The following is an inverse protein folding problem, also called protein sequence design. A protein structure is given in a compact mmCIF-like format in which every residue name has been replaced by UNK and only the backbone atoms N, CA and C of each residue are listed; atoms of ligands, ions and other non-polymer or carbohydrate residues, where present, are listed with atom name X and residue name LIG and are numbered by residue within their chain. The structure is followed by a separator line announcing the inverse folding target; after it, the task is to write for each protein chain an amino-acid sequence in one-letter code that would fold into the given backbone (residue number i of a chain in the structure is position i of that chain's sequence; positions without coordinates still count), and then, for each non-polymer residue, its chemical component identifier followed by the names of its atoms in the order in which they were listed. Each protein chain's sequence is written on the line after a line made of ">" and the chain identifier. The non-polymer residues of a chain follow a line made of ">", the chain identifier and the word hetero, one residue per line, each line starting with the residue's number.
data_IF_929491605041
#
_entry.id   IF_929491605041
#
_cell.length_a   1.000
_cell.length_b   1.000
_cell.length_c   1.000
_cell.angle_alpha   90.00
_cell.angle_beta   90.00
_cell.angle_gamma   90.00
#
_symmetry.space_group_name_H-M   'P 1'
#
loop_
_entity.id
_entity.type
_entity.pdbx_description
1 polymer ?
#
# COMPACT_ATOMS: atom_id res chain seq x y z
N UNK A 1 3.13 18.72 18.90
CA UNK A 1 3.67 18.80 17.50
C UNK A 1 2.90 19.81 16.79
N UNK A 2 3.29 20.73 15.80
CA UNK A 2 3.12 21.81 15.13
C UNK A 2 1.83 21.65 14.08
N UNK A 3 0.55 21.83 13.51
CA UNK A 3 -0.09 20.94 12.67
C UNK A 3 0.55 21.11 11.40
N UNK A 4 1.96 22.04 10.70
CA UNK A 4 2.20 22.09 9.48
C UNK A 4 3.14 20.84 9.87
N UNK A 5 3.76 20.43 10.51
CA UNK A 5 4.63 19.59 10.35
C UNK A 5 4.23 17.88 10.38
N UNK A 6 3.09 18.06 10.85
CA UNK A 6 1.95 16.52 10.49
C UNK A 6 2.07 16.15 9.15
N UNK A 7 1.12 17.15 8.47
CA UNK A 7 1.09 17.40 7.07
C UNK A 7 2.37 17.53 6.00
N UNK A 8 3.47 17.78 6.48
CA UNK A 8 4.72 17.99 6.07
C UNK A 8 5.30 16.18 6.27
N UNK A 9 5.44 15.38 7.87
CA UNK A 9 5.57 14.44 7.18
C UNK A 9 4.64 13.54 6.52
N UNK A 10 3.18 13.54 6.50
CA UNK A 10 2.33 12.49 5.73
C UNK A 10 2.76 13.13 3.84
N UNK A 11 3.37 14.13 4.15
CA UNK A 11 3.43 14.40 2.11
C UNK A 11 4.84 13.92 2.06
N UNK A 12 5.90 13.27 2.92
CA UNK A 12 7.16 13.07 2.93
C UNK A 12 6.72 11.55 2.78
N UNK A 13 5.85 10.75 3.16
CA UNK A 13 5.82 9.69 3.23
C UNK A 13 4.87 9.07 1.77
N UNK A 14 4.04 9.65 1.66
CA UNK A 14 3.45 9.84 0.46
C UNK A 14 4.34 9.94 -0.56
N UNK A 15 5.21 10.72 -1.01
CA UNK A 15 6.23 10.95 -2.07
C UNK A 15 6.88 9.70 -1.67
N UNK A 16 7.08 9.27 -0.93
CA UNK A 16 8.05 7.80 -0.35
C UNK A 16 7.17 6.63 -1.18
N UNK A 17 6.06 6.36 -1.12
CA UNK A 17 5.42 5.52 -1.74
C UNK A 17 5.67 5.69 -2.72
N UNK A 18 5.09 7.46 -3.78
CA UNK A 18 5.00 7.07 -4.91
C UNK A 18 6.19 6.70 -5.75
N UNK A 19 7.58 6.87 -4.91
CA UNK A 19 8.66 7.03 -5.72
C UNK A 19 9.05 5.36 -5.44
N UNK A 20 8.67 4.73 -4.67
CA UNK A 20 8.67 3.12 -4.51
C UNK A 20 7.91 2.14 -5.51
N UNK A 21 6.82 2.89 -5.83
CA UNK A 21 5.76 2.05 -7.11
C UNK A 21 6.79 2.75 -8.07
N UNK A 22 7.02 3.71 -8.20
CA UNK A 22 7.27 4.20 -9.62
C UNK A 22 8.96 3.31 -9.93
N UNK A 23 9.80 2.90 -9.24
CA UNK A 23 11.18 2.27 -9.25
C UNK A 23 10.86 0.81 -9.62
N UNK A 24 9.76 0.25 -8.63
CA UNK A 24 9.14 -1.07 -9.23
C UNK A 24 8.64 -1.40 -10.39
N UNK A 25 7.80 -0.21 -10.79
CA UNK A 25 7.15 -0.58 -12.38
C UNK A 25 8.25 0.02 -13.04
N UNK A 26 8.90 1.01 -13.20
CA UNK A 26 9.89 1.74 -14.57
C UNK A 26 11.08 0.93 -14.45
N UNK A 27 11.63 0.46 -13.16
CA UNK A 27 13.16 0.04 -13.01
C UNK A 27 13.00 -1.44 -13.05
N UNK A 28 12.72 -1.59 -11.84
CA UNK A 28 12.79 -3.07 -11.35
C UNK A 28 11.96 -4.41 -11.93
N UNK A 29 10.52 -4.40 -12.20
CA UNK A 29 9.91 -5.08 -12.56
C UNK A 29 10.58 -5.86 -14.35
N UNK A 30 10.57 -4.36 -15.04
CA UNK A 30 11.29 -4.50 -16.35
C UNK A 30 12.09 -5.17 -16.15
N UNK A 31 13.63 -4.89 -15.58
CA UNK A 31 14.58 -5.14 -15.44
C UNK A 31 14.57 -7.07 -14.79
N UNK A 32 13.93 -7.36 -14.15
CA UNK A 32 13.59 -8.94 -14.03
C UNK A 32 13.30 -9.46 -14.87
N UNK A 33 11.99 -8.90 -15.76
CA UNK A 33 11.79 -9.54 -16.75
C UNK A 33 12.56 -9.70 -17.83
N UNK A 34 13.57 -8.92 -18.19
CA UNK A 34 13.91 -8.77 -19.39
C UNK A 34 15.23 -9.79 -19.56
N UNK A 35 15.79 -10.02 -17.58
CA UNK A 35 16.95 -10.54 -17.65
C UNK A 35 16.50 -12.04 -17.31
N UNK A 36 15.01 -12.52 -17.30
CA UNK A 36 14.69 -13.52 -16.88
C UNK A 36 15.16 -14.25 -15.17
N UNK A 37 15.27 -12.75 -14.58
CA UNK A 37 15.68 -13.52 -12.94
C UNK A 37 14.52 -13.81 -12.23
N UNK A 38 14.64 -15.04 -11.59
CA UNK A 38 13.62 -15.85 -10.68
C UNK A 38 13.42 -14.94 -9.65
N UNK A 39 12.59 -14.44 -8.95
CA UNK A 39 12.49 -13.21 -7.73
C UNK A 39 11.31 -13.29 -7.01
N UNK A 40 10.98 -15.03 -7.31
CA UNK A 40 9.36 -15.47 -7.11
C UNK A 40 8.25 -14.55 -6.88
N UNK A 41 8.16 -14.03 -8.04
CA UNK A 41 6.84 -12.75 -8.52
C UNK A 41 7.18 -11.12 -7.31
N UNK A 42 8.35 -10.78 -6.83
CA UNK A 42 8.28 -9.77 -6.15
C UNK A 42 7.95 -8.68 -6.73
N UNK A 43 8.64 -8.85 -8.12
CA UNK A 43 8.12 -7.64 -9.26
C UNK A 43 6.95 -7.62 -9.52
N UNK A 44 5.68 -8.86 -9.57
CA UNK A 44 4.73 -8.69 -9.65
C UNK A 44 3.39 -8.10 -8.95
N UNK A 45 4.10 -8.33 -7.37
CA UNK A 45 2.99 -8.07 -6.29
C UNK A 45 3.58 -6.82 -5.76
N UNK A 46 4.65 -6.04 -6.05
CA UNK A 46 4.93 -4.54 -5.58
C UNK A 46 4.37 -3.33 -5.08
N UNK A 47 3.92 -3.10 -6.35
CA UNK A 47 3.09 -2.31 -6.03
C UNK A 47 1.69 -2.30 -4.66
N UNK A 48 1.03 -3.32 -4.32
CA UNK A 48 0.50 -4.13 -3.99
C UNK A 48 0.54 -3.91 -2.46
N UNK A 49 2.11 -3.99 -1.89
CA UNK A 49 2.09 -3.56 -0.58
C UNK A 49 2.75 -2.17 -0.10
N UNK A 50 2.65 -1.38 -1.13
CA UNK A 50 2.32 -0.06 -1.44
C UNK A 50 1.07 0.86 -1.05
N UNK A 51 0.47 -0.13 -1.61
CA UNK A 51 -1.30 0.15 -1.92
C UNK A 51 -2.40 1.36 -0.77
N UNK A 52 -2.30 0.40 0.46
CA UNK A 52 -2.79 0.28 1.45
C UNK A 52 -2.17 1.88 2.35
N UNK A 53 -0.84 1.90 2.46
CA UNK A 53 -0.29 3.23 3.13
C UNK A 53 -0.29 4.32 1.97
N UNK A 54 -0.56 3.61 0.61
CA UNK A 54 -0.57 5.23 -0.09
C UNK A 54 -2.02 5.67 0.06
N UNK A 55 -3.17 4.79 -0.19
CA UNK A 55 -4.80 5.33 0.19
C UNK A 55 -4.51 5.78 1.47
N UNK A 56 -4.19 5.28 2.64
CA UNK A 56 -4.31 6.16 3.64
C UNK A 56 -3.87 7.23 3.70
N UNK A 57 -2.47 7.33 3.31
CA UNK A 57 -1.82 8.95 2.87
C UNK A 57 -2.42 9.65 2.57
N UNK A 58 -3.26 9.61 1.02
CA UNK A 58 -4.12 10.23 0.50
C UNK A 58 -5.08 10.65 1.32
N UNK A 59 -5.69 9.88 1.88
CA UNK A 59 -7.60 10.06 2.60
C UNK A 59 -6.86 11.25 3.45
N UNK A 60 -5.46 10.82 4.36
CA UNK A 60 -5.36 12.23 5.41
C UNK A 60 -4.50 13.51 4.88
N UNK A 61 -3.98 13.43 3.73
CA UNK A 61 -3.99 14.71 2.65
C UNK A 61 -5.78 15.30 2.79
N UNK A 62 -6.44 14.60 2.15
CA UNK A 62 -7.81 15.19 2.08
C UNK A 62 -9.09 15.44 3.61
N UNK A 63 -8.59 14.30 4.01
CA UNK A 63 -9.06 14.95 5.38
C UNK A 63 -7.92 15.46 6.41
N UNK A 64 -8.52 16.89 6.47
CA UNK A 64 -7.98 17.34 7.82
C UNK A 64 -7.96 17.56 8.91
N UNK A 65 -8.33 16.15 9.63
CA UNK A 65 -8.31 15.80 10.93
C UNK A 65 -7.23 15.31 11.20
N UNK A 66 -6.53 15.12 12.40
CA UNK A 66 -5.59 14.37 12.87
C UNK A 66 -5.10 12.98 12.81
N UNK A 67 -6.31 12.19 13.09
CA UNK A 67 -6.27 10.52 12.78
C UNK A 67 -7.42 10.46 11.31
N UNK A 68 -6.56 10.27 10.37
CA UNK A 68 -7.74 9.97 8.97
C UNK A 68 -8.05 8.66 8.60
N UNK A 69 -8.09 7.85 9.68
CA UNK A 69 -8.00 6.08 9.02
C UNK A 69 -7.91 5.44 10.90
N UNK A 70 -8.98 4.61 11.27
CA UNK A 70 -8.88 4.06 12.33
C UNK A 70 -8.16 2.50 12.23
N UNK A 71 -8.00 1.65 12.88
CA UNK A 71 -7.56 0.27 12.63
C UNK A 71 -8.39 -0.31 11.74
N UNK A 72 -9.45 -0.25 11.67
CA UNK A 72 -10.58 -0.54 11.44
C UNK A 72 -11.14 -0.34 10.21
N UNK A 73 -10.76 0.76 10.04
CA UNK A 73 -11.09 1.15 8.36
C UNK A 73 -9.92 0.70 7.70
N UNK A 74 -8.27 0.68 7.97
CA UNK A 74 -7.03 -0.30 7.33
C UNK A 74 -7.56 -1.88 7.20
N UNK A 75 -8.28 -2.47 8.23
CA UNK A 75 -8.54 -3.83 8.14
C UNK A 75 -9.54 -3.88 7.09
N UNK A 76 -10.72 -2.82 6.84
CA UNK A 76 -11.79 -3.03 6.08
C UNK A 76 -11.01 -3.05 5.01
N UNK A 77 -10.11 -1.83 4.33
CA UNK A 77 -9.60 -1.97 3.31
C UNK A 77 -8.83 -3.25 2.59
N UNK A 78 -8.08 -4.09 3.60
CA UNK A 78 -7.50 -5.62 3.23
C UNK A 78 -8.69 -6.37 3.00
N UNK A 79 -9.76 -6.33 3.62
CA UNK A 79 -10.69 -7.26 3.37
C UNK A 79 -11.48 -7.17 2.05
N UNK A 80 -11.72 -5.44 1.64
CA UNK A 80 -12.26 -5.05 0.45
C UNK A 80 -11.63 -5.82 -0.95
N UNK A 81 -10.48 -5.09 -1.00
CA UNK A 81 -9.44 -5.16 -1.59
C UNK A 81 -8.66 -6.51 -2.08
N UNK A 82 -8.73 -7.68 -1.00
CA UNK A 82 -8.27 -9.10 -1.14
C UNK A 82 -9.75 -9.82 -1.60
N UNK A 83 -10.98 -9.12 -1.84
CA UNK A 83 -11.99 -9.68 -1.47
C UNK A 83 -12.13 -9.19 -3.40
N UNK A 84 -11.90 -8.27 -3.91
CA UNK A 84 -11.61 -7.85 -4.87
C UNK A 84 -11.02 -8.61 -5.94
N UNK A 85 -9.88 -8.74 -5.28
CA UNK A 85 -8.60 -9.66 -5.94
C UNK A 85 -9.64 -11.52 -5.91
N UNK A 86 -10.20 -11.76 -5.04
CA UNK A 86 -10.83 -13.13 -4.96
C UNK A 86 -12.06 -12.76 -6.42
N UNK A 87 -12.73 -11.71 -6.24
CA UNK A 87 -13.63 -11.70 -7.77
C UNK A 87 -12.62 -11.70 -9.03
N UNK A 88 -11.80 -11.52 -9.03
CA UNK A 88 -10.92 -11.23 -10.62
C UNK A 88 -10.57 -12.77 -10.98
N UNK A 89 -10.80 -13.61 -9.82
CA UNK A 89 -10.91 -15.12 -10.56
C UNK A 89 -11.65 -15.78 -11.38
N UNK A 90 -12.96 -15.08 -10.84
CA UNK A 90 -14.24 -14.97 -11.51
C UNK A 90 -15.21 -14.19 -12.31
N UNK A 91 -14.53 -13.26 -12.45
CA UNK A 91 -14.78 -12.50 -13.92
C UNK A 91 -13.78 -12.38 -14.58
N UNK A 92 -14.05 -12.72 -15.99
CA UNK A 92 -13.13 -12.22 -17.20
C UNK A 92 -12.94 -10.69 -16.95
N UNK A 93 -11.65 -9.95 -17.34
CA UNK A 93 -11.59 -9.01 -17.51
C UNK A 93 -11.34 -7.62 -16.36
N UNK A 94 -11.46 -8.32 -15.55
CA UNK A 94 -10.99 -7.43 -13.97
C UNK A 94 -9.89 -7.57 -13.33
N UNK A 95 -8.57 -8.40 -13.96
CA UNK A 95 -7.88 -8.84 -13.27
C UNK A 95 -6.97 -10.13 -13.49
N UNK A 96 -6.10 -10.64 -13.31
CA UNK A 96 -5.53 -12.27 -13.29
C UNK A 96 -4.99 -12.54 -11.47
N UNK A 97 -6.08 -12.84 -10.98
CA UNK A 97 -5.81 -13.56 -9.67
C UNK A 97 -4.56 -14.21 -8.94
N UNK A 98 -3.84 -13.41 -8.59
CA UNK A 98 -2.64 -13.96 -7.42
C UNK A 98 -3.02 -13.80 -5.96
N UNK A 99 -2.67 -15.18 -5.50
CA UNK A 99 -2.89 -15.05 -4.01
C UNK A 99 -1.25 -14.30 -3.55
N UNK A 100 0.01 -14.01 -4.31
CA UNK A 100 0.68 -12.97 -3.53
C UNK A 100 0.18 -11.81 -3.21
N UNK A 101 -0.48 -11.29 -4.34
CA UNK A 101 -1.48 -9.91 -4.25
C UNK A 101 -2.37 -9.80 -3.10
N UNK A 102 -2.82 -10.58 -2.52
CA UNK A 102 -3.48 -10.98 -0.99
C UNK A 102 -2.76 -10.76 0.05
N UNK A 103 -1.25 -11.12 -0.03
CA UNK A 103 -0.31 -11.17 0.84
C UNK A 103 0.07 -10.19 1.01
N UNK A 104 0.75 -9.51 -0.48
CA UNK A 104 1.53 -7.99 -0.03
C UNK A 104 0.65 -6.88 0.04
N UNK A 105 -0.65 -6.90 -0.03
CA UNK A 105 -1.74 -6.20 0.80
C UNK A 105 -1.96 -6.23 2.23
N UNK A 106 -1.71 -7.74 3.16
CA UNK A 106 -2.06 -7.72 4.15
C UNK A 106 -0.20 -7.40 4.77
N UNK A 107 0.73 -7.36 3.99
CA UNK A 107 2.04 -6.76 4.39
C UNK A 107 2.21 -5.58 4.31
N UNK A 108 1.57 -4.59 3.39
CA UNK A 108 1.42 -2.90 3.24
C UNK A 108 0.66 -2.93 4.65
N UNK A 109 -0.86 -3.53 5.17
CA UNK A 109 -1.38 -2.90 6.18
C UNK A 109 -0.84 -2.99 7.33
N UNK A 110 0.06 -4.30 7.57
CA UNK A 110 0.85 -4.25 8.98
C UNK A 110 1.86 -3.34 9.01
N UNK A 111 2.50 -3.23 8.15
CA UNK A 111 3.87 -2.13 8.10
C UNK A 111 3.05 -0.74 7.90
N UNK A 112 1.90 -0.68 7.72
CA UNK A 112 1.36 0.34 8.32
C UNK A 112 0.59 1.20 9.63
N UNK A 113 0.27 -0.31 9.78
CA UNK A 113 -0.18 -0.24 11.58
C UNK A 113 0.52 -0.49 12.48
N UNK A 114 2.24 -0.70 12.30
CA UNK A 114 3.42 -0.61 13.12
C UNK A 114 4.30 0.52 12.96
N UNK A 115 4.32 1.28 11.86
CA UNK A 115 4.25 2.82 11.84
C UNK A 115 3.91 3.79 12.06
N UNK A 116 2.54 3.60 12.19
CA UNK A 116 1.84 4.94 12.54
C UNK A 116 0.62 4.80 13.72
N UNK A 117 0.44 3.50 14.18
CA UNK A 117 -0.48 3.14 15.48
C UNK A 117 0.50 3.10 16.56
N UNK A 118 1.94 2.58 16.55
CA UNK A 118 2.32 2.71 17.54
C UNK A 118 2.50 4.63 18.04
N UNK A 119 2.66 5.14 16.94
CA UNK A 119 2.88 6.77 17.59
C UNK A 119 1.74 7.17 18.32
N UNK A 120 0.56 6.68 17.99
CA UNK A 120 -0.51 7.32 19.08
C UNK A 120 -1.16 6.40 20.08
N UNK A 121 -0.10 5.49 20.49
CA UNK A 121 -0.30 4.89 21.94
C UNK A 121 0.90 5.48 23.03
N UNK A 122 1.52 6.42 22.25
CA UNK A 122 2.61 7.29 23.19
C UNK A 122 2.49 8.51 22.97
N UNK A 123 1.23 9.05 22.44
CA UNK A 123 0.48 10.38 23.06
C UNK A 123 -0.69 10.35 23.51
#
# INVERSE_FOLDING_TARGET
>A
MTFKKIYFSIYIKLFLCFLYGFVINTIYRPYIYKHNIPDCGLADVGNNIIFIPTTYYIIGVFNKKKNPLSKIDVIKQVVILSFLEIISAFVPHIGTFDIKDVFALIIGAVALLLFEFDKLKKE
#
